data_IF_008424059376
#
_entry.id   IF_008424059376
#
_cell.length_a   1.000
_cell.length_b   1.000
_cell.length_c   1.000
_cell.angle_alpha   90.00
_cell.angle_beta   90.00
_cell.angle_gamma   90.00
#
_symmetry.space_group_name_H-M   'P 1'
#
loop_
_entity.id
_entity.type
_entity.pdbx_description
1 polymer ?
#
# COMPACT_ATOMS: atom_id res chain seq x y z
N UNK A 1 20.90 31.58 7.47
CA UNK A 1 21.05 30.10 7.72
C UNK A 1 20.80 29.85 6.21
N UNK A 2 21.78 29.10 5.56
CA UNK A 2 21.70 28.72 4.05
C UNK A 2 20.21 27.49 3.60
N UNK A 3 19.23 28.35 3.13
CA UNK A 3 18.10 27.06 3.09
C UNK A 3 18.72 26.27 1.26
N UNK A 4 19.51 25.19 2.08
CA UNK A 4 20.13 23.44 1.34
C UNK A 4 18.67 23.34 0.36
N UNK A 5 18.51 23.74 -0.53
CA UNK A 5 17.59 23.31 -1.58
C UNK A 5 17.98 22.10 -2.17
N UNK A 6 17.00 20.85 -1.22
CA UNK A 6 16.93 19.65 -2.00
C UNK A 6 16.81 19.81 -3.05
N UNK A 7 17.04 18.45 -4.59
CA UNK A 7 16.98 18.52 -5.57
C UNK A 7 15.79 16.94 -5.16
N UNK A 8 14.40 17.06 -4.66
CA UNK A 8 13.55 16.29 -4.51
C UNK A 8 12.80 16.14 -5.67
N UNK A 9 12.31 14.33 -5.61
CA UNK A 9 11.25 14.37 -7.11
C UNK A 9 10.25 14.92 -7.13
N UNK A 10 9.44 14.81 -8.20
CA UNK A 10 7.75 15.16 -7.73
C UNK A 10 7.04 14.53 -6.95
N UNK A 11 6.44 15.33 -6.31
CA UNK A 11 5.52 14.08 -5.38
C UNK A 11 4.92 13.21 -5.78
N UNK A 12 4.60 12.40 -5.13
CA UNK A 12 3.00 11.44 -5.01
C UNK A 12 2.43 11.91 -4.23
N UNK A 13 0.82 11.14 -4.84
CA UNK A 13 -0.19 11.84 -4.52
C UNK A 13 -0.35 10.81 -3.27
N UNK A 14 -0.59 9.56 -3.34
CA UNK A 14 -0.62 8.64 -2.94
C UNK A 14 0.75 7.92 -2.98
N UNK A 15 0.75 7.24 -1.97
CA UNK A 15 1.77 5.78 -1.31
C UNK A 15 0.97 4.44 -0.80
N UNK A 16 1.04 3.23 -1.33
CA UNK A 16 0.36 2.47 -0.82
C UNK A 16 1.85 1.17 -0.17
N UNK A 17 1.78 0.97 1.09
CA UNK A 17 2.94 0.18 1.66
C UNK A 17 2.39 -1.20 1.91
N UNK A 18 3.11 -1.71 1.59
CA UNK A 18 3.31 -3.18 1.62
C UNK A 18 4.78 -4.25 2.30
N UNK A 19 4.43 -5.04 3.29
CA UNK A 19 5.00 -5.79 3.66
C UNK A 19 6.04 -6.52 2.81
N UNK A 20 5.32 -7.09 1.93
CA UNK A 20 6.51 -8.04 0.76
C UNK A 20 5.34 -7.40 -0.90
N UNK A 21 6.61 -7.34 -1.57
CA UNK A 21 6.16 -7.15 -2.91
C UNK A 21 4.95 -8.34 -3.19
N UNK A 22 3.70 -7.86 -3.74
CA UNK A 22 2.41 -9.23 -3.95
C UNK A 22 1.62 -8.16 -3.05
N UNK A 23 1.76 -7.60 -1.63
CA UNK A 23 0.45 -7.41 -0.84
C UNK A 23 -0.54 -6.04 -1.50
N UNK A 24 0.19 -5.10 -1.87
CA UNK A 24 -0.73 -3.94 -2.56
C UNK A 24 -1.24 -4.80 -3.71
N UNK A 25 -0.89 -5.22 -4.66
CA UNK A 25 -1.71 -6.19 -5.98
C UNK A 25 -2.88 -6.59 -5.22
N UNK A 26 -2.97 -7.11 -4.12
CA UNK A 26 -3.79 -8.25 -3.45
C UNK A 26 -5.00 -7.58 -3.01
N UNK A 27 -4.32 -6.44 -2.26
CA UNK A 27 -5.34 -5.59 -1.28
C UNK A 27 -5.61 -4.27 -2.32
N UNK A 28 -5.44 -3.68 -2.90
CA UNK A 28 -5.90 -2.84 -2.90
C UNK A 28 -5.30 -2.39 -4.91
N UNK A 29 -5.13 -3.01 -5.64
CA UNK A 29 -4.14 -2.83 -6.79
C UNK A 29 -5.39 -2.48 -7.87
N UNK A 30 -6.91 -2.59 -7.66
CA UNK A 30 -7.60 -1.81 -8.69
C UNK A 30 -7.82 -0.65 -8.08
N UNK A 31 -7.83 -0.08 -6.90
CA UNK A 31 -7.62 1.63 -6.44
C UNK A 31 -6.51 2.24 -6.88
N UNK A 32 -5.61 1.07 -7.04
CA UNK A 32 -4.21 2.05 -7.37
C UNK A 32 -4.04 2.48 -8.91
N UNK A 33 -4.61 1.15 -9.91
CA UNK A 33 -4.99 1.63 -11.35
C UNK A 33 -6.01 2.71 -11.66
N UNK A 34 -7.43 3.22 -10.88
CA UNK A 34 -8.06 3.74 -11.04
C UNK A 34 -7.66 5.10 -10.56
N UNK A 35 -6.96 5.75 -9.44
CA UNK A 35 -5.81 6.69 -9.20
C UNK A 35 -5.15 7.05 -10.29
N UNK A 36 -4.63 5.79 -11.03
CA UNK A 36 -3.95 6.51 -12.19
C UNK A 36 -4.39 6.90 -13.25
N UNK A 37 -5.35 6.06 -13.63
CA UNK A 37 -6.17 6.31 -14.79
C UNK A 37 -7.13 7.72 -14.33
N UNK A 38 -7.12 8.01 -12.84
CA UNK A 38 -7.17 9.74 -12.67
C UNK A 38 -6.66 10.78 -12.84
N UNK A 39 -5.46 10.54 -12.94
CA UNK A 39 -4.40 11.24 -12.90
C UNK A 39 -3.49 11.96 -11.83
N UNK A 40 -3.87 11.14 -10.35
CA UNK A 40 -2.87 10.97 -9.72
C UNK A 40 -1.55 10.05 -10.08
N UNK A 41 -0.51 10.54 -9.08
CA UNK A 41 0.53 10.39 -9.42
C UNK A 41 0.56 9.28 -7.85
N UNK A 42 0.98 7.81 -8.27
CA UNK A 42 0.90 6.57 -7.29
C UNK A 42 2.26 6.20 -7.42
N UNK A 43 2.89 5.69 -5.93
CA UNK A 43 4.02 4.80 -5.32
C UNK A 43 3.27 4.04 -5.03
N UNK A 44 4.71 2.67 -4.67
CA UNK A 44 4.63 1.50 -3.97
C UNK A 44 5.80 1.83 -3.17
N UNK A 45 5.69 1.34 -1.78
CA UNK A 45 6.38 1.33 -0.90
C UNK A 45 6.52 -0.33 -0.95
N UNK A 46 7.43 -1.24 -0.87
CA UNK A 46 7.57 -2.54 -0.30
C UNK A 46 8.75 -3.02 1.25
N UNK A 47 8.02 -3.16 2.06
CA UNK A 47 9.02 -2.92 3.64
C UNK A 47 10.34 -3.71 2.98
N UNK A 48 10.08 -4.98 2.42
CA UNK A 48 10.72 -6.02 2.11
C UNK A 48 11.24 -6.84 0.91
N UNK A 49 12.09 -6.71 0.49
CA UNK A 49 12.32 -7.96 -0.77
C UNK A 49 11.12 -9.08 -0.43
N UNK A 50 10.21 -9.67 0.20
CA UNK A 50 9.76 -10.85 0.26
C UNK A 50 10.47 -12.29 0.07
N UNK A 51 11.80 -12.14 0.19
CA UNK A 51 12.55 -13.21 0.60
C UNK A 51 13.51 -13.80 1.13
N UNK A 52 13.55 -14.98 1.85
CA UNK A 52 13.13 -16.29 0.25
C UNK A 52 12.38 -16.88 0.66
N UNK A 53 11.67 -17.42 -0.63
CA UNK A 53 10.03 -18.00 -0.59
C UNK A 53 10.55 -19.14 -1.63
N UNK A 54 9.82 -20.01 -1.14
CA UNK A 54 9.87 -21.49 -1.93
C UNK A 54 10.15 -21.76 -3.51
N UNK A 55 9.07 -20.75 -4.21
CA UNK A 55 9.30 -21.26 -5.58
C UNK A 55 10.34 -19.78 -6.40
N UNK A 56 10.96 -19.00 -5.41
CA UNK A 56 11.56 -17.91 -6.38
C UNK A 56 12.72 -18.25 -6.02
N UNK A 57 13.32 -18.07 -7.53
CA UNK A 57 15.44 -18.31 -7.07
C UNK A 57 16.25 -17.59 -6.97
N UNK A 58 15.44 -15.95 -6.46
CA UNK A 58 16.24 -15.12 -5.49
C UNK A 58 15.46 -13.79 -5.63
N UNK A 59 16.00 -12.82 -4.95
CA UNK A 59 15.56 -11.30 -4.83
C UNK A 59 15.40 -10.91 -6.48
N UNK A 60 16.28 -10.78 -7.33
CA UNK A 60 16.34 -10.12 -8.44
C UNK A 60 15.15 -10.81 -9.34
N UNK A 61 14.57 -12.27 -8.94
CA UNK A 61 13.25 -12.37 -9.79
C UNK A 61 11.95 -11.73 -9.29
N UNK A 62 12.01 -11.41 -8.00
CA UNK A 62 10.93 -11.17 -6.95
C UNK A 62 10.80 -9.62 -7.09
N UNK A 63 12.16 -8.94 -7.64
CA UNK A 63 12.07 -7.27 -8.06
C UNK A 63 11.34 -7.24 -9.43
N UNK A 64 12.24 -8.34 -9.97
CA UNK A 64 11.04 -8.22 -11.73
C UNK A 64 9.74 -8.45 -11.91
N UNK A 65 9.24 -9.69 -11.32
CA UNK A 65 8.12 -9.42 -10.93
C UNK A 65 7.10 -8.38 -9.84
N UNK A 66 7.65 -7.89 -9.39
CA UNK A 66 7.27 -6.49 -8.79
C UNK A 66 7.48 -5.18 -9.94
N UNK A 67 8.50 -5.14 -10.30
CA UNK A 67 8.29 -4.19 -11.40
C UNK A 67 7.44 -4.27 -12.58
N UNK A 68 7.54 -5.28 -13.00
CA UNK A 68 6.40 -5.69 -14.07
C UNK A 68 4.79 -5.76 -13.60
N UNK A 69 4.28 -6.01 -12.44
CA UNK A 69 3.25 -5.86 -12.17
C UNK A 69 2.98 -3.82 -11.31
N UNK A 70 4.06 -3.15 -11.01
CA UNK A 70 3.83 -1.95 -10.97
C UNK A 70 3.18 -1.42 -12.59
N UNK A 71 4.51 -1.74 -13.51
CA UNK A 71 3.78 -1.16 -14.83
C UNK A 71 2.68 -1.78 -15.32
N UNK A 72 1.90 -2.54 -14.93
CA UNK A 72 0.82 -3.39 -15.48
C UNK A 72 -0.02 -2.38 -14.68
N UNK A 73 0.06 -1.66 -13.33
CA UNK A 73 -1.23 -1.04 -12.43
C UNK A 73 -0.56 1.16 -12.98
N UNK A 74 0.03 0.97 -14.04
CA UNK A 74 0.57 2.52 -14.51
C UNK A 74 1.38 2.95 -12.94
N UNK A 75 1.83 2.30 -12.01
CA UNK A 75 2.17 2.90 -10.91
C UNK A 75 3.43 3.70 -11.09
N UNK A 76 3.84 5.18 -10.85
CA UNK A 76 4.79 5.86 -11.19
C UNK A 76 6.37 5.43 -10.37
N UNK A 77 6.54 5.12 -9.05
CA UNK A 77 7.48 4.78 -8.22
C UNK A 77 7.05 3.29 -7.88
N UNK A 78 8.12 2.41 -7.47
CA UNK A 78 8.13 1.57 -6.44
C UNK A 78 9.64 1.33 -6.22
N UNK A 79 9.15 1.71 -4.80
CA UNK A 79 10.62 1.58 -3.77
C UNK A 79 10.21 -0.03 -2.81
N UNK A 80 11.56 -0.21 -2.56
CA UNK A 80 11.86 -1.37 -2.16
C UNK A 80 12.72 -1.12 -0.78
N UNK A 81 12.07 -0.92 0.44
CA UNK A 81 13.37 -0.74 1.28
C UNK A 81 13.95 -2.38 1.83
N UNK A 82 15.05 -1.98 2.60
CA UNK A 82 15.84 -3.63 2.62
C UNK A 82 16.04 -3.79 4.05
N UNK A 83 14.70 -3.90 4.73
CA UNK A 83 14.37 -4.37 5.37
C UNK A 83 14.25 -5.90 5.91
N UNK A 84 14.22 -7.01 6.70
CA UNK A 84 14.40 -8.07 6.62
C UNK A 84 13.26 -9.02 6.58
N UNK A 85 13.05 -9.54 5.59
CA UNK A 85 12.32 -10.41 5.30
C UNK A 85 11.71 -11.42 6.22
N UNK A 86 10.18 -11.66 6.69
CA UNK A 86 10.04 -12.64 8.16
C UNK A 86 10.86 -12.31 9.55
N UNK A 87 11.47 -11.34 9.66
CA UNK A 87 11.97 -10.95 10.57
C UNK A 87 11.88 -9.16 11.21
N UNK A 88 10.63 -8.92 10.29
CA UNK A 88 10.48 -7.49 10.44
C UNK A 88 9.74 -7.06 11.65
N UNK A 89 10.43 -6.07 12.26
CA UNK A 89 9.80 -5.70 13.99
C UNK A 89 10.22 -4.06 13.62
N UNK A 90 8.43 -3.85 14.12
CA UNK A 90 8.25 -2.46 14.37
C UNK A 90 9.69 -1.82 15.31
N UNK A 91 10.48 -1.10 14.70
CA UNK A 91 11.72 -0.22 15.42
C UNK A 91 11.83 0.73 15.01
N UNK A 92 12.68 1.51 15.52
CA UNK A 92 13.16 2.97 15.31
C UNK A 92 13.78 3.24 13.69
N UNK A 93 14.50 2.50 13.55
CA UNK A 93 15.28 2.39 12.42
C UNK A 93 14.00 2.05 11.19
N UNK A 94 13.11 0.98 11.39
CA UNK A 94 12.22 0.86 10.24
C UNK A 94 11.61 2.02 10.29
N UNK A 95 10.82 2.41 11.10
CA UNK A 95 10.30 3.29 10.83
C UNK A 95 10.70 4.57 10.46
N UNK A 96 11.49 5.18 10.76
CA UNK A 96 12.73 6.21 9.93
C UNK A 96 12.78 5.75 8.52
N UNK A 97 13.18 4.56 8.31
CA UNK A 97 13.31 4.45 6.50
C UNK A 97 12.14 4.80 6.38
N UNK A 98 10.89 4.39 5.99
CA UNK A 98 9.97 4.31 5.56
C UNK A 98 9.09 6.22 5.66
N UNK A 99 9.39 6.82 6.98
CA UNK A 99 9.43 8.10 7.47
C UNK A 99 10.13 8.93 6.52
N UNK A 100 11.16 8.08 6.33
CA UNK A 100 12.27 9.14 4.96
C UNK A 100 11.54 9.23 3.45
N UNK A 101 11.09 7.91 3.39
CA UNK A 101 10.19 8.01 1.69
C UNK A 101 9.59 8.97 1.72
N UNK A 102 8.36 9.00 3.02
CA UNK A 102 7.06 10.31 3.05
C UNK A 102 7.62 11.40 2.97
N UNK A 103 9.00 11.81 3.65
CA UNK A 103 9.46 13.03 2.99
C UNK A 103 9.71 13.57 2.21
N UNK A 104 10.43 12.36 1.29
CA UNK A 104 11.41 12.91 0.03
C UNK A 104 10.03 12.39 -0.97
N UNK A 105 8.79 11.60 -1.18
CA UNK A 105 7.60 11.67 -1.96
C UNK A 105 6.36 12.45 -1.73
N UNK A 106 6.37 13.05 -0.43
CA UNK A 106 5.44 13.92 -0.10
C UNK A 106 4.18 13.84 -0.25
N UNK A 107 3.39 12.12 -0.10
CA UNK A 107 2.29 11.87 -0.47
C UNK A 107 1.09 12.42 0.45
N UNK A 108 -0.42 13.09 -0.38
CA UNK A 108 -1.27 13.46 0.65
C UNK A 108 -1.98 11.87 1.18
N UNK A 109 -2.09 10.89 0.81
CA UNK A 109 -2.69 10.21 1.18
C UNK A 109 -1.78 8.40 1.00
N UNK A 110 -2.02 7.74 2.30
CA UNK A 110 -1.28 6.75 2.30
C UNK A 110 -2.24 5.69 2.81
N UNK A 111 -1.66 3.99 1.77
CA UNK A 111 -2.51 3.13 1.89
C UNK A 111 -1.93 2.17 2.84
N UNK A 112 -1.92 1.36 3.66
CA UNK A 112 -1.42 0.87 4.61
C UNK A 112 -2.56 -0.56 5.37
N UNK A 113 -1.46 -1.69 5.71
CA UNK A 113 -2.35 -2.88 6.35
C UNK A 113 -3.33 -1.79 7.53
N UNK A 114 -4.34 -2.47 8.04
CA UNK A 114 -4.98 -2.30 8.63
C UNK A 114 -5.57 -3.13 9.85
N UNK A 115 -4.98 -4.91 10.11
CA UNK A 115 -4.81 -5.58 11.16
C UNK A 115 -4.41 -6.47 10.79
N UNK A 116 -3.71 -7.93 12.18
CA UNK A 116 -3.31 -8.44 11.97
C UNK A 116 -3.74 -9.46 10.19
N UNK A 117 -3.43 -10.50 9.68
CA UNK A 117 -3.94 -11.51 8.89
C UNK A 117 -3.13 -13.17 10.06
N UNK A 118 -4.70 -13.49 10.22
CA UNK A 118 -4.44 -14.80 11.63
C UNK A 118 -3.87 -15.75 10.53
N UNK A 119 -2.56 -16.44 10.75
CA UNK A 119 -2.04 -17.69 10.15
C UNK A 119 -1.58 -17.08 8.94
N UNK A 120 -1.31 -16.21 8.84
CA UNK A 120 -0.37 -15.40 7.42
C UNK A 120 0.87 -14.62 8.04
N UNK A 121 1.80 -14.15 7.07
CA UNK A 121 2.80 -13.70 7.72
C UNK A 121 2.91 -12.85 8.88
N UNK A 122 3.46 -12.62 10.12
CA UNK A 122 3.59 -11.73 10.86
C UNK A 122 4.15 -10.34 10.63
N UNK A 123 4.38 -10.23 9.49
CA UNK A 123 4.93 -9.00 8.75
C UNK A 123 4.15 -8.31 8.75
N UNK A 124 2.91 -8.69 8.05
CA UNK A 124 1.98 -7.81 7.89
C UNK A 124 1.50 -6.60 9.15
N UNK A 125 1.52 -7.18 10.19
CA UNK A 125 1.50 -6.50 11.43
C UNK A 125 2.14 -6.13 12.01
N UNK A 126 3.47 -5.69 11.68
CA UNK A 126 4.43 -4.94 12.29
C UNK A 126 4.42 -4.08 10.50
N UNK A 127 4.64 -3.95 9.73
CA UNK A 127 4.16 -3.02 8.61
C UNK A 127 3.05 -2.11 8.91
N UNK A 128 1.46 -2.36 9.51
CA UNK A 128 0.82 -1.63 9.78
C UNK A 128 1.67 -1.11 11.11
N UNK A 129 2.03 -1.20 12.15
CA UNK A 129 2.38 -0.95 13.04
C UNK A 129 3.93 0.40 12.65
N UNK A 130 4.52 -0.17 11.79
CA UNK A 130 5.48 0.80 11.06
C UNK A 130 4.99 1.49 10.47
N UNK A 131 3.88 1.59 9.30
CA UNK A 131 3.30 2.41 8.52
C UNK A 131 2.38 3.31 9.32
N UNK A 132 1.91 3.26 10.31
CA UNK A 132 1.28 4.39 11.61
C UNK A 132 2.30 4.97 12.22
N UNK A 133 2.94 4.67 12.87
CA UNK A 133 4.46 5.57 13.48
C UNK A 133 4.98 6.07 11.80
N UNK A 134 5.65 5.67 11.02
CA UNK A 134 6.46 6.66 9.82
C UNK A 134 5.11 7.89 9.35
N UNK A 135 4.33 7.89 9.52
CA UNK A 135 2.89 8.59 9.33
C UNK A 135 3.48 9.62 10.05
N UNK A 136 3.22 9.23 11.74
CA UNK A 136 3.88 10.02 12.59
C UNK A 136 5.20 10.84 12.77
N UNK A 137 6.35 9.86 12.38
CA UNK A 137 7.55 10.55 12.34
C UNK A 137 7.63 11.46 10.87
N UNK A 138 7.46 11.54 9.94
CA UNK A 138 7.51 12.18 8.78
C UNK A 138 7.16 13.68 9.58
N UNK A 139 6.14 14.12 9.76
CA UNK A 139 6.24 15.25 10.15
C UNK A 139 6.99 15.98 11.64
N UNK A 140 7.90 15.28 11.62
CA UNK A 140 8.81 15.61 13.09
C UNK A 140 9.43 16.51 13.12
N UNK A 141 9.62 17.83 13.90
CA UNK A 141 10.60 18.73 14.02
C UNK A 141 11.99 18.44 14.79
N UNK A 142 13.10 18.81 14.08
CA UNK A 142 14.26 19.07 15.23
C UNK A 142 15.05 17.55 14.89
N UNK A 143 14.36 16.50 14.29
CA UNK A 143 15.01 15.44 13.90
C UNK A 143 16.32 15.06 12.42
N UNK A 144 16.37 15.90 11.83
CA UNK A 144 16.97 16.32 10.86
C UNK A 144 18.19 15.34 10.80
N UNK A 145 18.81 15.08 11.94
CA UNK A 145 19.73 13.94 11.91
C UNK A 145 19.66 12.67 11.61
N UNK A 146 18.15 12.14 11.79
CA UNK A 146 17.78 10.96 11.45
C UNK A 146 17.17 11.10 9.68
N UNK A 147 16.85 12.21 9.22
CA UNK A 147 15.87 11.99 7.97
C UNK A 147 17.60 12.83 6.95
N UNK A 148 18.47 13.12 7.25
CA UNK A 148 19.42 13.48 6.43
C UNK A 148 18.80 14.70 5.66
N UNK A 149 18.74 15.87 6.55
CA UNK A 149 18.32 17.15 5.99
C UNK A 149 16.83 16.98 5.14
N UNK A 150 16.43 15.89 5.03
CA UNK A 150 14.95 15.74 4.32
C UNK A 150 13.70 16.64 4.88
N UNK A 151 12.97 17.73 4.29
CA UNK A 151 11.95 18.84 4.82
C UNK A 151 10.44 17.98 5.59
N UNK A 152 10.72 18.34 6.45
CA UNK A 152 9.33 17.82 7.13
C UNK A 152 7.84 17.71 6.53
N UNK A 153 7.06 16.64 6.46
CA UNK A 153 5.95 16.30 5.52
C UNK A 153 5.10 15.63 6.52
N UNK A 154 4.01 16.34 6.34
CA UNK A 154 2.45 15.80 6.91
C UNK A 154 1.53 15.29 5.96
N UNK A 155 1.20 13.93 6.17
CA UNK A 155 0.26 12.64 5.38
C UNK A 155 -0.97 13.12 5.39
N UNK A 156 -1.72 14.10 4.67
CA UNK A 156 -2.65 14.19 5.10
C UNK A 156 -4.26 13.45 5.68
N UNK A 157 -3.97 12.24 5.03
CA UNK A 157 -4.68 11.04 5.25
C UNK A 157 -4.42 9.73 5.50
N UNK A 158 -4.69 8.78 6.15
CA UNK A 158 -4.49 7.47 6.43
C UNK A 158 -5.36 6.37 6.26
N UNK A 159 -5.74 5.71 5.16
CA UNK A 159 -5.96 4.28 4.84
C UNK A 159 -5.87 2.90 4.99
N UNK A 160 -6.56 2.32 5.70
CA UNK A 160 -6.18 0.79 6.26
C UNK A 160 -6.84 0.02 5.28
N UNK A 161 -6.19 -0.68 4.53
CA UNK A 161 -6.77 -1.77 3.31
C UNK A 161 -6.34 -3.36 4.09
N UNK A 162 -7.32 -4.58 3.65
CA UNK A 162 -6.91 -5.76 3.92
C UNK A 162 -6.62 -6.48 2.92
N UNK A 163 -6.10 -7.56 2.69
CA UNK A 163 -5.81 -8.71 1.57
C UNK A 163 -7.26 -9.63 1.47
N UNK A 164 -7.40 -9.13 0.16
CA UNK A 164 -8.51 -9.85 -0.34
C UNK A 164 -9.18 -10.92 -0.14
N UNK A 165 -8.19 -12.07 -0.07
CA UNK A 165 -8.65 -13.39 0.26
C UNK A 165 -8.63 -13.66 1.78
N UNK A 166 -8.26 -12.64 2.54
CA UNK A 166 -8.56 -12.63 4.26
C UNK A 166 -9.89 -12.41 4.71
N UNK A 167 -10.22 -13.23 5.69
CA UNK A 167 -11.54 -12.63 6.69
C UNK A 167 -11.45 -11.65 7.11
N UNK A 168 -12.48 -11.04 6.98
CA UNK A 168 -12.80 -9.43 7.63
C UNK A 168 -12.28 -8.94 9.31
N UNK A 169 -11.36 -8.99 9.45
CA UNK A 169 -10.73 -9.15 10.70
C UNK A 169 -10.51 -7.55 11.22
N UNK A 170 -10.50 -6.78 10.70
CA UNK A 170 -11.23 -5.34 10.79
C UNK A 170 -12.31 -5.01 11.88
N UNK A 171 -12.55 -5.52 12.67
CA UNK A 171 -13.27 -5.64 13.88
C UNK A 171 -13.50 -4.07 14.97
N UNK A 172 -14.84 -3.79 14.63
CA UNK A 172 -14.48 -2.21 15.79
C UNK A 172 -13.89 -0.88 15.05
N UNK A 173 -13.81 -1.14 13.76
CA UNK A 173 -13.69 0.19 13.05
C UNK A 173 -15.48 0.67 12.16
N UNK A 174 -15.66 1.53 12.65
CA UNK A 174 -16.91 2.20 11.79
C UNK A 174 -16.70 2.93 10.81
N UNK A 175 -15.93 3.53 10.10
CA UNK A 175 -15.22 4.68 9.09
C UNK A 175 -15.13 3.55 7.99
N UNK A 176 -15.78 2.35 7.49
CA UNK A 176 -15.41 1.84 6.17
C UNK A 176 -15.81 2.83 4.73
N UNK A 177 -15.15 2.26 3.54
CA UNK A 177 -15.29 2.76 2.62
C UNK A 177 -15.05 1.80 1.29
N UNK A 178 -15.63 2.06 0.27
CA UNK A 178 -15.35 1.03 -0.39
C UNK A 178 -15.03 1.96 -2.13
N UNK A 179 -13.87 1.40 -2.74
CA UNK A 179 -13.72 2.40 -3.67
C UNK A 179 -14.46 1.40 -5.01
N UNK A 180 -15.28 1.65 -6.09
CA UNK A 180 -15.34 1.30 -7.13
C UNK A 180 -14.62 0.62 -8.10
N UNK A 181 -13.96 -0.19 -8.22
CA UNK A 181 -12.84 -1.02 -9.24
C UNK A 181 -13.28 -1.91 -10.53
N UNK A 182 -14.39 -1.49 -10.60
CA UNK A 182 -14.69 -2.60 -11.29
C UNK A 182 -14.84 -2.11 -13.05
N UNK A 183 -14.05 -1.33 -13.54
CA UNK A 183 -13.10 -1.20 -14.61
C UNK A 183 -12.11 -1.42 -14.33
N UNK A 184 -11.33 -1.40 -13.34
CA UNK A 184 -9.88 -1.61 -13.32
C UNK A 184 -9.62 -3.19 -12.64
N UNK A 185 -10.18 -4.04 -12.27
CA UNK A 185 -9.97 -4.90 -11.70
C UNK A 185 -9.36 -6.26 -12.65
N UNK A 186 -9.78 -5.92 -13.95
CA UNK A 186 -8.33 -6.65 -14.65
C UNK A 186 -7.57 -6.33 -14.85
N UNK A 187 -6.96 -5.00 -14.26
CA UNK A 187 -5.73 -4.40 -13.94
C UNK A 187 -4.86 -5.24 -12.69
N UNK A 188 -6.01 -5.26 -11.96
CA UNK A 188 -5.59 -5.82 -10.06
C UNK A 188 -5.38 -6.95 -10.92
N UNK A 189 -5.58 -7.58 -11.28
CA UNK A 189 -5.74 -9.85 -12.01
C UNK A 189 -4.59 -9.59 -12.71
N UNK A 190 -4.48 -8.93 -14.00
CA UNK A 190 -3.31 -9.04 -14.40
C UNK A 190 -1.99 -8.49 -13.38
N UNK A 191 -2.11 -7.32 -12.68
CA UNK A 191 -0.76 -7.15 -11.82
C UNK A 191 -0.19 -8.53 -10.72
N UNK A 192 -1.43 -9.56 -10.65
CA UNK A 192 -0.93 -10.12 -9.36
C UNK A 192 -0.32 -11.19 -10.11
N UNK A 193 -1.11 -11.46 -11.73
CA UNK A 193 -0.22 -12.42 -12.50
C UNK A 193 1.38 -12.52 -12.73
N UNK A 194 1.89 -11.21 -12.40
CA UNK A 194 2.93 -10.92 -12.83
C UNK A 194 3.92 -11.90 -11.48
N UNK A 195 3.46 -11.93 -10.64
CA UNK A 195 4.13 -12.90 -9.59
C UNK A 195 4.21 -14.42 -9.55
N UNK A 196 4.39 -14.58 -10.72
CA UNK A 196 5.04 -16.35 -11.36
C UNK A 196 5.42 -16.91 -10.00
N UNK A 197 6.63 -16.76 -9.65
CA UNK A 197 7.10 -17.13 -8.40
C UNK A 197 5.89 -17.37 -7.28
N UNK A 198 5.01 -16.63 -6.77
CA UNK A 198 4.03 -16.56 -5.75
C UNK A 198 2.70 -17.36 -5.81
N UNK A 199 2.13 -17.21 -7.46
CA UNK A 199 0.68 -17.48 -7.36
C UNK A 199 0.47 -18.50 -8.71
N UNK A 200 1.72 -18.42 -9.05
CA UNK A 200 1.89 -19.68 -10.66
C UNK A 200 1.38 -21.08 -9.62
N UNK A 201 1.45 -21.48 -8.65
CA UNK A 201 1.30 -22.79 -8.38
C UNK A 201 -0.08 -23.17 -7.39
N UNK A 202 -0.91 -21.55 -7.02
CA UNK A 202 -1.73 -21.69 -6.70
C UNK A 202 -3.04 -21.66 -7.24
N UNK A 203 -3.61 -22.65 -7.84
CA UNK A 203 -4.87 -22.74 -8.48
C UNK A 203 -6.03 -21.95 -8.00
N UNK A 204 -6.38 -21.36 -8.70
CA UNK A 204 -7.99 -20.48 -8.48
C UNK A 204 -7.79 -18.93 -7.52
N UNK A 205 -6.06 -18.82 -7.43
CA UNK A 205 -5.97 -17.51 -7.07
C UNK A 205 -6.45 -16.19 -7.16
N UNK A 206 -6.72 -15.96 -8.37
CA UNK A 206 -6.77 -15.16 -9.09
C UNK A 206 -8.72 -15.19 -8.69
N UNK A 207 -9.58 -16.55 -9.44
CA UNK A 207 -10.73 -16.65 -8.99
C UNK A 207 -11.28 -16.06 -7.65
N UNK A 208 -10.48 -16.50 -6.07
CA UNK A 208 -10.78 -15.71 -5.67
C UNK A 208 -10.66 -14.55 -5.24
N UNK A 209 -9.70 -13.72 -5.90
CA UNK A 209 -9.56 -12.43 -5.50
C UNK A 209 -10.61 -11.57 -6.46
N UNK A 210 -11.03 -12.10 -7.41
CA UNK A 210 -12.24 -11.46 -8.46
C UNK A 210 -13.61 -12.37 -7.23
N UNK A 211 -13.30 -13.33 -6.87
CA UNK A 211 -14.90 -13.06 -6.21
C UNK A 211 -15.01 -12.41 -5.02
N UNK A 212 -13.76 -12.00 -4.10
CA UNK A 212 -14.06 -11.05 -2.70
C UNK A 212 -14.40 -9.76 -3.76
N UNK A 213 -13.41 -9.14 -4.28
CA UNK A 213 -14.12 -7.85 -5.21
C UNK A 213 -15.26 -7.89 -5.31
N UNK A 214 -16.13 -9.24 -6.42
CA UNK A 214 -17.27 -8.97 -6.04
C UNK A 214 -17.86 -8.91 -5.14
N UNK A 215 -18.03 -9.33 -4.05
CA UNK A 215 -18.49 -9.80 -2.85
C UNK A 215 -18.92 -8.20 -2.45
N UNK A 216 -17.53 -7.75 -2.25
CA UNK A 216 -17.54 -6.36 -1.63
C UNK A 216 -17.98 -5.28 -2.53
N UNK A 217 -18.09 -4.93 -3.63
CA UNK A 217 -19.04 -4.90 -4.52
C UNK A 217 -20.41 -4.56 -4.30
N UNK A 218 -20.80 -5.77 -4.37
CA UNK A 218 -22.39 -5.80 -4.27
C UNK A 218 -22.67 -5.45 -2.93
N UNK A 219 -22.03 -5.16 -2.08
CA UNK A 219 -22.47 -4.56 -0.85
C UNK A 219 -22.67 -3.26 -0.81
N UNK A 220 -21.60 -2.55 -1.61
CA UNK A 220 -21.78 -1.02 -2.25
C UNK A 220 -22.58 -0.67 -3.59
N UNK A 221 -23.31 -1.50 -4.13
CA UNK A 221 -24.01 -1.44 -5.12
C UNK A 221 -22.72 -0.95 -6.53
N UNK A 222 -22.07 -2.15 -6.46
CA UNK A 222 -21.10 -1.84 -8.12
C UNK A 222 -20.68 -3.05 -8.36
N UNK A 223 -20.00 -3.48 -9.35
CA UNK A 223 -19.73 -4.87 -9.47
C UNK A 223 -18.29 -5.30 -9.28
N UNK A 224 -17.76 -4.60 -8.43
CA UNK A 224 -16.39 -4.50 -7.95
C UNK A 224 -15.88 -4.00 -7.22
N UNK A 225 -15.61 -3.91 -6.05
CA UNK A 225 -14.76 -3.15 -5.27
C UNK A 225 -14.06 -3.38 -3.75
N UNK A 226 -13.32 -2.62 -3.37
CA UNK A 226 -12.18 -2.74 -2.78
C UNK A 226 -12.20 -2.05 -1.59
N UNK A 227 -12.28 -2.74 0.06
CA UNK A 227 -12.85 -2.02 0.93
C UNK A 227 -11.25 -1.13 1.60
N UNK A 228 -11.61 -0.21 2.24
CA UNK A 228 -10.94 0.64 3.36
C UNK A 228 -11.59 1.17 4.45
N UNK A 229 -10.50 1.12 5.70
CA UNK A 229 -11.24 2.01 6.77
C UNK A 229 -10.13 2.71 7.34
N UNK A 230 -10.86 4.04 7.11
CA UNK A 230 -10.29 5.54 7.95
C UNK A 230 -9.49 5.34 9.13
N UNK A 231 -8.11 5.78 9.11
CA UNK A 231 -7.75 5.91 9.93
C UNK A 231 -7.62 6.86 11.42
N UNK A 232 -8.80 7.88 10.74
CA UNK A 232 -9.46 8.48 11.55
C UNK A 232 -10.83 9.22 10.63
N UNK A 233 -12.08 9.61 11.57
CA UNK A 233 -12.71 10.29 10.57
C UNK A 233 -12.35 11.52 9.95
N UNK A 234 -13.17 11.79 8.82
CA UNK A 234 -12.80 12.71 7.66
C UNK A 234 -14.14 13.55 7.71
N UNK A 235 -13.88 15.02 7.79
CA UNK A 235 -15.30 15.86 7.50
C UNK A 235 -15.78 16.10 5.99
N UNK A 236 -16.54 15.83 5.07
CA UNK A 236 -17.24 16.11 3.69
C UNK A 236 -17.66 17.33 3.34
N UNK A 237 -17.36 17.80 2.94
CA UNK A 237 -17.91 19.78 2.44
C UNK A 237 -19.76 19.57 1.75
N UNK A 238 -19.45 18.50 0.53
CA UNK A 238 -20.86 17.91 0.27
C UNK A 238 -20.85 16.64 0.17
N UNK A 239 -22.02 16.52 1.29
CA UNK A 239 -22.62 14.89 1.72
C UNK A 239 -23.29 14.32 0.07
N UNK A 240 -24.16 15.24 0.29
CA UNK A 240 -24.65 14.78 -1.47
C UNK A 240 -23.26 14.21 -2.63
N UNK A 241 -22.47 15.10 -3.19
CA UNK A 241 -21.54 14.59 -4.22
C UNK A 241 -20.79 13.20 -3.64
N UNK A 242 -20.22 13.05 -2.33
CA UNK A 242 -19.51 12.33 -1.46
C UNK A 242 -20.32 11.03 -1.67
N UNK A 243 -21.82 10.48 -1.44
CA UNK A 243 -22.06 9.50 -1.15
C UNK A 243 -23.10 9.05 -2.63
N UNK A 244 -23.21 9.81 -3.41
CA UNK A 244 -24.09 9.58 -4.48
C UNK A 244 -23.08 10.21 -6.20
#
# INVERSE_FOLDING_TARGET
MQQTTYDLPASLDVIAVGAHPDDVEIACGGTLAKLVAQGYRVGIVDLTDGEPTPNSPGPEVRLAEAQAAAEVLGVQERIQLELPNRRLFDCFEARVALASEFRRWRPQLVLGFGAKTPMASPDHWQAMQITDAAIFYSRLTKWDEYFAGLPVHTVGRHLYYRLAVEPDTISGHTHHLTVDVTDTITAKLASIECYQTQFSHKAGILDRVRAAATVTGSAAGCTAGESFVAAKPFAVDDLFATVL
#
